data_IF_347855129613
#
_entry.id   IF_347855129613
#
_cell.length_a   1.000
_cell.length_b   1.000
_cell.length_c   1.000
_cell.angle_alpha   90.00
_cell.angle_beta   90.00
_cell.angle_gamma   90.00
#
_symmetry.space_group_name_H-M   'P 1'
#
loop_
_entity.id
_entity.type
_entity.pdbx_description
1 polymer ?
#
# COMPACT_ATOMS: atom_id res chain seq x y z
N UNK A 1 4.09 -4.77 29.32
CA UNK A 1 3.44 -5.46 28.22
C UNK A 1 4.41 -5.60 26.97
N UNK A 2 4.84 -6.27 26.78
CA UNK A 2 6.49 -6.68 26.29
C UNK A 2 6.13 -6.33 24.23
N UNK A 3 7.17 -5.52 24.30
CA UNK A 3 7.04 -5.00 22.57
C UNK A 3 7.41 -5.92 22.01
N UNK A 4 6.59 -6.26 21.64
CA UNK A 4 6.81 -7.40 20.40
C UNK A 4 7.50 -6.41 19.30
N UNK A 5 8.74 -6.95 19.08
CA UNK A 5 9.57 -6.06 17.62
C UNK A 5 8.64 -6.19 16.81
N UNK A 6 7.97 -5.66 16.41
CA UNK A 6 7.06 -5.52 14.76
C UNK A 6 8.51 -5.72 14.08
N UNK A 7 7.98 -6.59 13.02
CA UNK A 7 9.21 -6.91 12.00
C UNK A 7 9.21 -5.83 10.81
N UNK A 8 9.87 -5.01 10.67
CA UNK A 8 10.51 -4.22 9.50
C UNK A 8 11.04 -4.10 8.39
N UNK A 9 10.91 -4.35 7.73
CA UNK A 9 12.10 -4.23 6.15
C UNK A 9 12.13 -2.75 5.77
N UNK A 10 13.68 -2.02 5.32
CA UNK A 10 13.62 -1.16 4.65
C UNK A 10 14.05 -1.61 3.53
N UNK A 11 12.87 -1.30 2.50
CA UNK A 11 12.54 -1.56 1.23
C UNK A 11 13.05 -0.26 0.17
N UNK A 12 14.00 0.08 -1.09
CA UNK A 12 13.86 0.45 -2.23
C UNK A 12 13.00 1.24 -3.35
N UNK A 13 12.19 2.09 -3.36
CA UNK A 13 10.85 2.18 -3.79
C UNK A 13 11.48 1.87 -5.17
N UNK A 14 10.83 1.38 -6.34
CA UNK A 14 10.95 0.79 -7.91
C UNK A 14 9.16 1.31 -8.22
N UNK A 15 9.68 1.74 -10.18
CA UNK A 15 8.26 1.56 -10.17
C UNK A 15 7.37 0.68 -11.04
N UNK A 16 6.39 0.94 -10.87
CA UNK A 16 5.35 -0.64 -11.20
C UNK A 16 5.41 -0.28 -12.35
N UNK A 17 5.43 -1.58 -12.64
CA UNK A 17 4.41 -1.90 -14.26
C UNK A 17 3.25 -1.84 -14.91
N UNK A 18 2.70 -0.68 -15.75
CA UNK A 18 1.12 -0.58 -16.38
C UNK A 18 -0.08 -1.04 -15.72
N UNK A 19 0.43 -2.14 -15.40
CA UNK A 19 -0.90 -3.20 -15.07
C UNK A 19 -1.24 -3.54 -13.55
N UNK A 20 -0.28 -2.57 -13.01
CA UNK A 20 -0.65 -2.54 -11.12
C UNK A 20 -0.97 -1.36 -10.97
N UNK A 21 -1.30 -0.53 -11.89
CA UNK A 21 -1.38 0.70 -11.53
C UNK A 21 -2.77 1.18 -11.43
N UNK A 22 -3.29 1.31 -10.09
CA UNK A 22 -4.65 2.04 -9.37
C UNK A 22 -4.91 0.87 -8.83
N UNK A 23 -4.22 -0.22 -8.52
CA UNK A 23 -5.21 -1.54 -7.77
C UNK A 23 -4.91 -1.32 -6.48
N UNK A 24 -3.54 -0.63 -5.61
CA UNK A 24 -3.89 -0.63 -4.22
C UNK A 24 -1.99 -1.91 -4.03
N UNK A 25 -1.80 -1.87 -4.95
CA UNK A 25 -0.62 -3.13 -4.78
C UNK A 25 0.56 -2.77 -4.59
N UNK A 26 1.13 -3.69 -3.77
CA UNK A 26 2.89 -3.55 -4.05
C UNK A 26 3.67 -4.60 -4.19
N UNK A 27 4.67 -4.61 -4.65
CA UNK A 27 5.31 -6.16 -5.14
C UNK A 27 6.32 -5.92 -4.26
N UNK A 28 6.87 -7.21 -3.59
CA UNK A 28 7.82 -7.66 -2.20
C UNK A 28 7.98 -8.90 -2.88
N UNK A 29 10.00 -9.25 -3.40
CA UNK A 29 9.92 -10.14 -2.91
C UNK A 29 10.15 -11.41 -1.86
N UNK A 30 9.82 -12.87 -2.31
CA UNK A 30 9.36 -13.50 -1.34
C UNK A 30 10.31 -13.45 -0.12
N UNK A 31 11.49 -13.16 0.00
CA UNK A 31 12.49 -13.13 1.23
C UNK A 31 11.75 -11.56 1.78
N UNK A 32 11.71 -11.16 1.49
CA UNK A 32 11.28 -9.84 2.38
C UNK A 32 9.90 -10.01 3.22
N UNK A 33 8.53 -11.00 2.28
CA UNK A 33 7.63 -11.68 3.00
C UNK A 33 7.90 -12.36 4.08
N UNK A 34 8.42 -13.13 3.61
CA UNK A 34 8.95 -14.65 4.46
C UNK A 34 9.64 -13.71 5.94
N UNK A 35 10.45 -12.83 5.78
CA UNK A 35 10.94 -11.72 6.57
C UNK A 35 9.99 -10.97 7.70
N UNK A 36 8.86 -10.22 7.14
CA UNK A 36 7.97 -9.68 7.18
C UNK A 36 6.77 -10.45 8.22
N UNK A 37 6.98 -11.89 7.77
CA UNK A 37 5.73 -12.84 8.12
C UNK A 37 4.72 -12.67 7.15
N UNK A 38 4.22 -11.79 6.21
CA UNK A 38 3.30 -12.25 5.19
C UNK A 38 2.97 -12.96 4.13
N UNK A 39 1.74 -12.96 3.86
CA UNK A 39 1.48 -14.00 2.75
C UNK A 39 0.60 -12.94 1.59
N UNK A 40 0.61 -13.57 0.28
CA UNK A 40 0.17 -13.12 -0.90
C UNK A 40 -1.34 -12.41 -0.49
N UNK A 41 -1.54 -11.46 -0.58
CA UNK A 41 -3.16 -10.64 -0.40
C UNK A 41 -3.22 -10.08 0.98
N UNK A 42 -2.30 -10.53 2.10
CA UNK A 42 -2.31 -9.64 3.20
C UNK A 42 -2.00 -8.04 2.81
N UNK A 43 -2.29 -7.31 4.05
CA UNK A 43 -1.77 -6.10 3.77
C UNK A 43 -0.99 -5.59 4.68
N UNK A 44 -0.10 -4.40 4.18
CA UNK A 44 1.35 -3.74 4.62
C UNK A 44 1.06 -2.71 4.99
N UNK A 45 1.13 -1.75 5.92
CA UNK A 45 2.03 -0.60 5.83
C UNK A 45 3.53 -0.18 5.37
N UNK A 46 3.34 0.66 5.25
CA UNK A 46 4.30 1.41 4.24
C UNK A 46 4.80 3.33 4.86
N UNK A 47 5.65 2.93 5.40
CA UNK A 47 6.37 4.46 6.21
C UNK A 47 7.33 5.04 5.01
N UNK A 48 6.95 6.39 4.35
CA UNK A 48 8.15 6.81 3.83
C UNK A 48 7.79 7.95 4.80
N UNK A 49 8.23 9.74 3.95
CA UNK A 49 7.50 10.67 4.84
C UNK A 49 6.22 10.82 5.01
N UNK A 50 5.44 9.83 4.91
CA UNK A 50 4.24 9.72 5.36
C UNK A 50 3.75 8.00 5.23
N UNK A 51 2.59 7.77 6.09
CA UNK A 51 2.14 6.15 6.54
C UNK A 51 1.23 6.22 5.47
N UNK A 52 1.34 4.36 4.76
CA UNK A 52 0.01 4.49 3.63
C UNK A 52 -0.17 2.57 4.05
N UNK A 53 -1.22 2.33 3.29
CA UNK A 53 -1.81 0.63 3.23
C UNK A 53 -1.54 0.55 1.85
N UNK A 54 -0.70 -0.74 1.55
CA UNK A 54 -1.09 -1.32 0.45
C UNK A 54 -1.35 -3.43 0.52
N UNK A 55 -1.91 -4.05 -0.62
CA UNK A 55 -1.85 -5.40 -0.05
C UNK A 55 -0.59 -5.64 -0.75
N UNK A 56 0.13 -6.79 -0.33
CA UNK A 56 1.41 -7.55 -1.12
C UNK A 56 0.91 -8.16 -2.04
N UNK A 57 1.94 -8.35 -2.61
CA UNK A 57 1.81 -8.99 -3.91
C UNK A 57 3.21 -9.79 -4.36
N UNK A 58 3.66 -10.99 -5.21
CA UNK A 58 5.05 -11.66 -5.11
C UNK A 58 5.23 -10.49 -6.61
N UNK A 59 6.48 -10.41 -6.04
CA UNK A 59 7.95 -9.27 -7.24
C UNK A 59 7.61 -10.94 -8.52
N UNK A 60 8.32 -9.54 -9.28
CA UNK A 60 8.70 -11.02 -10.56
C UNK A 60 10.18 -11.69 -10.22
N UNK A 61 10.04 -12.81 -11.23
CA UNK A 61 11.04 -13.72 -10.81
C UNK A 61 12.51 -12.87 -11.09
N UNK A 62 12.64 -11.59 -11.83
CA UNK A 62 13.57 -10.81 -11.93
C UNK A 62 14.02 -9.82 -10.92
N UNK A 63 13.20 -9.41 -10.61
CA UNK A 63 12.73 -8.72 -9.31
C UNK A 63 13.80 -9.43 -7.47
N UNK A 64 13.74 -10.73 -7.66
CA UNK A 64 13.87 -11.59 -6.65
C UNK A 64 15.22 -10.77 -6.11
N UNK A 65 15.84 -10.61 -4.67
CA UNK A 65 17.07 -10.55 -4.20
C UNK A 65 17.81 -9.02 -4.21
N UNK A 66 16.52 -7.81 -5.06
CA UNK A 66 16.93 -6.91 -5.17
C UNK A 66 16.70 -5.97 -3.80
N UNK A 67 15.92 -6.11 -2.88
CA UNK A 67 15.78 -5.56 -1.81
C UNK A 67 14.70 -3.91 -2.21
N UNK A 68 13.70 -4.30 -3.25
CA UNK A 68 12.84 -3.40 -4.01
C UNK A 68 11.39 -3.65 -3.64
N UNK A 69 11.16 -2.47 -3.53
CA UNK A 69 9.14 -2.63 -3.12
C UNK A 69 8.80 -1.73 -4.55
N UNK A 70 7.97 -2.39 -5.42
CA UNK A 70 7.32 -1.58 -6.35
C UNK A 70 6.02 -1.74 -6.02
N UNK A 71 6.02 0.32 -6.13
CA UNK A 71 4.79 0.91 -5.80
C UNK A 71 4.56 1.47 -6.86
N UNK A 72 2.81 2.16 -7.17
CA UNK A 72 2.19 2.38 -7.94
C UNK A 72 2.52 4.33 -8.00
N UNK A 73 1.78 5.17 -9.13
CA UNK A 73 2.22 6.37 -8.41
C UNK A 73 1.16 6.90 -7.06
N UNK A 74 -0.01 6.44 -7.26
CA UNK A 74 -1.08 6.78 -5.88
C UNK A 74 -0.07 6.88 -5.14
N UNK A 75 0.59 5.44 -4.50
CA UNK A 75 0.49 4.75 -3.11
C UNK A 75 1.92 5.50 -3.01
N UNK A 76 2.91 6.07 -3.91
CA UNK A 76 4.03 6.33 -3.62
C UNK A 76 3.43 8.26 -2.99
N UNK A 77 2.71 8.73 -3.97
CA UNK A 77 2.15 9.96 -3.73
C UNK A 77 1.52 10.38 -2.35
N UNK A 78 0.52 8.91 -1.76
CA UNK A 78 0.33 8.81 -0.33
C UNK A 78 1.65 8.71 0.60
N UNK A 79 2.52 7.46 0.24
CA UNK A 79 3.48 7.81 1.67
C UNK A 79 4.43 9.08 1.33
N UNK A 80 4.13 9.81 0.19
CA UNK A 80 4.99 10.77 -0.28
C UNK A 80 6.54 10.60 -0.47
N UNK A 81 6.90 10.00 -1.01
CA UNK A 81 8.36 9.13 -1.49
C UNK A 81 8.46 9.28 -2.95
N UNK A 82 9.70 9.51 -3.80
CA UNK A 82 10.07 9.00 -4.66
C UNK A 82 10.73 7.74 -5.22
N UNK A 83 11.30 7.70 -6.61
CA UNK A 83 11.70 6.84 -7.09
C UNK A 83 13.27 6.61 -6.77
N UNK A 84 13.32 4.81 -6.17
CA UNK A 84 14.98 5.17 -5.72
C UNK A 84 15.00 5.53 -3.90
N UNK A 85 13.86 6.21 -3.49
CA UNK A 85 13.81 6.42 -2.14
C UNK A 85 14.02 5.06 -1.25
N UNK A 86 13.76 5.30 0.07
CA UNK A 86 13.97 4.08 0.87
C UNK A 86 12.56 4.23 1.72
N UNK A 87 11.81 3.06 1.79
CA UNK A 87 10.60 3.02 2.56
C UNK A 87 10.75 2.00 3.32
N UNK A 88 9.91 2.26 5.04
CA UNK A 88 10.22 0.92 5.79
C UNK A 88 8.63 0.42 5.74
N UNK A 89 9.03 -0.84 5.45
CA UNK A 89 7.49 -1.93 5.56
C UNK A 89 7.35 -2.56 6.61
N UNK A 90 6.38 -2.73 7.20
CA UNK A 90 5.32 -3.83 8.02
C UNK A 90 4.57 -4.02 7.87
N UNK A 91 4.08 -5.72 8.60
CA UNK A 91 2.88 -6.50 8.59
C UNK A 91 1.97 -5.21 9.21
N UNK A 92 0.63 -5.32 8.65
CA UNK A 92 -0.49 -4.40 8.85
C UNK A 92 -1.58 -5.52 9.35
N UNK A 93 -2.04 -5.09 10.29
CA UNK A 93 -3.50 -5.82 11.31
C UNK A 93 -4.56 -4.54 11.01
N UNK A 94 -5.16 -5.17 9.27
CA UNK A 94 -6.55 -4.29 9.20
C UNK A 94 -7.54 -4.73 9.74
N UNK A 95 -8.53 -3.52 10.29
CA UNK A 95 -9.46 -3.89 11.01
C UNK A 95 -10.68 -3.53 9.98
N UNK A 96 -11.86 -4.22 9.89
CA UNK A 96 -13.17 -3.48 9.01
C UNK A 96 -13.41 -2.16 9.26
N UNK A 97 -13.22 -1.16 8.73
CA UNK A 97 -13.80 0.56 8.78
C UNK A 97 -15.17 0.19 9.01
N UNK A 98 -15.84 0.96 9.95
CA UNK A 98 -17.44 1.21 10.24
C UNK A 98 -18.10 2.63 9.13
N UNK A 99 -17.15 3.46 9.80
CA UNK A 99 -17.35 4.66 9.38
C UNK A 99 -16.38 5.70 8.44
N UNK A 100 -15.85 6.15 7.20
CA UNK A 100 -14.91 6.23 6.18
C UNK A 100 -15.49 7.98 5.76
N UNK A 101 -14.61 9.04 6.55
CA UNK A 101 -15.56 10.11 6.12
C UNK A 101 -14.18 10.68 4.95
N UNK A 102 -14.58 11.38 4.01
CA UNK A 102 -14.14 12.00 2.92
C UNK A 102 -14.30 13.13 2.37
N UNK A 103 -13.18 14.51 2.51
CA UNK A 103 -13.42 15.42 1.99
C UNK A 103 -12.64 15.93 0.87
N UNK A 104 -13.30 16.72 -0.11
CA UNK A 104 -12.72 16.50 -1.54
C UNK A 104 -11.87 17.74 -1.15
N UNK A 105 -10.61 18.10 -2.40
CA UNK A 105 -9.78 18.76 -1.67
C UNK A 105 -9.70 20.11 -2.63
N UNK A 106 -10.09 20.28 -3.63
CA UNK A 106 -10.47 21.33 -4.49
C UNK A 106 -11.54 21.39 -5.36
N UNK A 107 -12.38 20.98 -5.10
CA UNK A 107 -13.91 21.67 -5.55
C UNK A 107 -14.85 21.32 -4.65
N UNK A 108 -16.08 21.55 -4.98
CA UNK A 108 -17.27 21.26 -4.46
C UNK A 108 -17.68 20.14 -5.38
N UNK A 109 -18.31 19.17 -4.62
CA UNK A 109 -18.98 17.81 -4.96
C UNK A 109 -20.37 17.85 -5.01
N UNK A 110 -21.78 17.72 -5.72
CA UNK A 110 -22.93 17.47 -5.82
C UNK A 110 -22.98 16.11 -5.29
N UNK A 111 -23.20 15.47 -4.23
CA UNK A 111 -23.63 14.30 -3.63
C UNK A 111 -24.93 13.71 -4.13
N UNK A 112 -24.48 13.36 -5.04
CA UNK A 112 -26.07 12.26 -5.53
C UNK A 112 -25.77 11.06 -5.77
N UNK A 113 -27.05 10.12 -4.95
CA UNK A 113 -26.91 8.83 -4.64
C UNK A 113 -26.05 7.38 -5.42
N UNK A 114 -25.89 8.55 -6.84
CA UNK A 114 -25.09 7.61 -7.63
C UNK A 114 -23.95 7.64 -7.39
N UNK A 115 -23.05 8.85 -7.10
CA UNK A 115 -22.25 9.33 -6.39
C UNK A 115 -21.93 8.62 -5.32
N UNK A 116 -22.53 8.46 -4.06
CA UNK A 116 -22.35 7.91 -3.58
C UNK A 116 -21.94 6.21 -3.29
N UNK A 117 -22.86 5.54 -4.25
CA UNK A 117 -22.64 3.92 -4.56
C UNK A 117 -21.32 4.06 -5.53
N UNK A 118 -20.97 5.15 -6.33
CA UNK A 118 -19.34 4.63 -6.72
C UNK A 118 -18.70 5.04 -5.78
N UNK A 119 -18.22 5.82 -5.31
CA UNK A 119 -17.70 6.04 -3.62
C UNK A 119 -17.84 4.76 -3.01
N UNK A 120 -18.93 4.44 -2.80
CA UNK A 120 -18.68 2.81 -1.88
C UNK A 120 -17.80 1.65 -2.92
N UNK A 121 -18.59 1.39 -3.80
CA UNK A 121 -17.86 0.68 -4.99
C UNK A 121 -16.72 0.51 -4.87
N UNK A 122 -16.15 1.61 -5.21
CA UNK A 122 -14.25 2.37 -5.14
C UNK A 122 -13.75 2.16 -3.59
N UNK A 123 -14.25 1.94 -2.45
CA UNK A 123 -13.66 1.70 -1.28
C UNK A 123 -13.57 0.37 -0.98
N UNK A 124 -14.75 -0.66 -1.93
CA UNK A 124 -14.51 -1.84 -1.36
C UNK A 124 -13.14 -2.79 -1.43
N UNK A 125 -12.65 -3.57 -0.57
CA UNK A 125 -11.71 -4.32 -0.96
C UNK A 125 -10.21 -3.06 -1.27
N UNK A 126 -10.58 -2.13 -0.26
CA UNK A 126 -8.84 -1.13 -0.08
C UNK A 126 -8.98 -0.69 1.13
N UNK A 127 -7.99 -1.32 1.07
CA UNK A 127 -7.22 -1.09 2.88
C UNK A 127 -6.81 0.47 3.60
#
# INVERSE_FOLDING_TARGET
>A
MENEKVKELVLRVAESKQRDVGRGKVRLDTEAMKALGISVGDVVEIEGKRKTAAIAWPAYAEDQGMDIIRMDGLIRKNANVGLGEKVIVRKADPKIATMVKLAPVSFTITVDPGFISFVKRRLIDTP
#
